data_IF_396234865619
#
_entry.id   IF_396234865619
#
_cell.length_a   1.000
_cell.length_b   1.000
_cell.length_c   1.000
_cell.angle_alpha   90.00
_cell.angle_beta   90.00
_cell.angle_gamma   90.00
#
_symmetry.space_group_name_H-M   'P 1'
#
loop_
_entity.id
_entity.type
_entity.pdbx_description
1 polymer ?
#
# COMPACT_ATOMS: atom_id res chain seq x y z
N UNK A 1 16.94 7.89 15.48
CA UNK A 1 15.64 7.99 14.93
C UNK A 1 15.33 7.65 13.21
N UNK A 2 15.92 8.40 12.80
CA UNK A 2 16.15 8.22 11.26
C UNK A 2 15.87 6.70 10.79
N UNK A 3 17.46 6.22 11.60
CA UNK A 3 17.64 4.39 11.12
C UNK A 3 16.09 3.60 10.96
N UNK A 4 15.77 4.39 12.07
CA UNK A 4 14.25 3.44 12.02
C UNK A 4 13.16 3.45 10.57
N UNK A 5 12.99 4.48 10.20
CA UNK A 5 12.39 4.73 8.91
C UNK A 5 12.67 3.85 7.88
N UNK A 6 14.57 3.86 7.82
CA UNK A 6 14.87 3.49 6.57
C UNK A 6 15.01 2.00 6.81
N UNK A 7 15.07 1.27 8.24
CA UNK A 7 14.70 -0.23 7.98
C UNK A 7 13.63 -0.52 7.81
N UNK A 8 12.35 0.15 8.35
CA UNK A 8 10.76 -0.03 7.58
C UNK A 8 10.89 -0.11 6.01
N UNK A 9 11.95 0.62 5.44
CA UNK A 9 11.33 1.03 3.73
C UNK A 9 12.26 -0.36 3.58
N UNK A 10 13.46 -0.77 3.70
CA UNK A 10 14.08 -1.75 3.19
C UNK A 10 13.54 -3.43 3.57
N UNK A 11 12.98 -3.05 4.96
CA UNK A 11 11.47 -4.32 4.95
C UNK A 11 10.36 -4.72 3.95
N UNK A 12 9.92 -2.81 3.86
CA UNK A 12 8.97 -3.21 2.93
C UNK A 12 9.49 -3.77 1.41
N UNK A 13 10.35 -3.68 1.31
CA UNK A 13 10.53 -3.63 -0.42
C UNK A 13 11.02 -5.22 -0.62
N UNK A 14 11.49 -5.85 0.78
CA UNK A 14 12.02 -7.31 0.72
C UNK A 14 10.81 -8.29 0.65
N UNK A 15 9.25 -7.03 1.25
CA UNK A 15 7.77 -7.65 1.30
C UNK A 15 7.52 -8.15 0.08
N UNK A 16 7.77 -6.16 -0.88
CA UNK A 16 7.43 -6.37 -2.04
C UNK A 16 8.08 -7.10 -3.44
N UNK A 17 9.39 -7.23 -2.91
CA UNK A 17 10.21 -8.95 -3.74
C UNK A 17 9.26 -9.60 -3.64
N UNK A 18 8.98 -10.25 -2.28
CA UNK A 18 8.48 -11.16 -2.32
C UNK A 18 7.01 -11.30 -2.84
N UNK A 19 6.25 -10.31 -2.56
CA UNK A 19 4.79 -10.03 -3.81
C UNK A 19 5.21 -10.55 -5.16
N UNK A 20 6.05 -10.08 -5.86
CA UNK A 20 6.58 -10.06 -7.15
C UNK A 20 7.20 -11.39 -7.73
N UNK A 21 7.88 -12.28 -6.68
CA UNK A 21 8.19 -13.70 -6.74
C UNK A 21 6.69 -14.40 -6.84
N UNK A 22 6.37 -14.10 -6.29
CA UNK A 22 4.78 -14.81 -6.27
C UNK A 22 3.95 -14.54 -7.40
N UNK A 23 3.76 -13.39 -7.74
CA UNK A 23 2.96 -13.03 -8.66
C UNK A 23 4.02 -13.46 -10.38
N UNK A 24 5.26 -13.78 -10.38
CA UNK A 24 5.77 -14.72 -11.21
C UNK A 24 6.04 -15.58 -11.28
N UNK A 25 4.74 -16.93 -9.86
CA UNK A 25 4.71 -18.05 -9.51
C UNK A 25 3.31 -17.82 -10.01
N UNK A 26 2.35 -17.02 -10.47
CA UNK A 26 0.74 -17.21 -10.81
C UNK A 26 0.40 -17.63 -9.04
N UNK A 27 0.80 -17.42 -8.11
CA UNK A 27 0.32 -17.36 -6.66
C UNK A 27 -0.45 -16.27 -6.22
N UNK A 28 0.11 -15.18 -6.97
CA UNK A 28 -0.73 -13.45 -6.22
C UNK A 28 -1.72 -13.15 -7.38
N UNK A 29 -2.26 -12.31 -7.55
CA UNK A 29 -3.10 -11.86 -8.71
C UNK A 29 -3.31 -10.44 -8.90
N UNK A 30 -2.23 -9.49 -8.58
CA UNK A 30 -1.99 -8.30 -8.53
C UNK A 30 -3.62 -7.24 -9.24
N UNK A 31 -4.07 -6.72 -8.40
CA UNK A 31 -5.26 -6.01 -8.78
C UNK A 31 -4.49 -4.33 -9.25
N UNK A 32 -4.62 -4.54 -10.67
CA UNK A 32 -3.71 -3.64 -11.28
C UNK A 32 -4.04 -2.47 -11.08
N UNK A 33 -4.99 -2.04 -10.79
CA UNK A 33 -5.32 -0.42 -10.94
C UNK A 33 -4.99 -0.20 -9.60
N UNK A 34 -4.90 -1.22 -8.15
CA UNK A 34 -4.53 -0.73 -6.98
C UNK A 34 -2.88 0.06 -7.34
N UNK A 35 -2.09 -1.28 -7.91
CA UNK A 35 -1.07 -0.86 -7.83
C UNK A 35 -0.42 0.19 -8.87
N UNK A 36 -1.15 0.17 -9.75
CA UNK A 36 -0.66 1.35 -10.74
C UNK A 36 -0.86 2.43 -9.18
N UNK A 37 -2.06 2.59 -9.02
CA UNK A 37 -2.05 4.06 -8.52
C UNK A 37 -1.40 4.55 -7.01
N UNK A 38 -1.10 3.45 -6.46
CA UNK A 38 0.26 3.62 -5.71
C UNK A 38 1.19 3.89 -6.06
N UNK A 39 1.64 3.48 -7.08
CA UNK A 39 2.71 3.92 -8.27
C UNK A 39 3.04 5.61 -7.81
N UNK A 40 2.07 6.30 -8.19
CA UNK A 40 1.76 7.42 -9.02
C UNK A 40 2.24 8.65 -8.39
N UNK A 41 1.08 8.66 -7.17
CA UNK A 41 1.70 9.77 -6.33
C UNK A 41 2.74 10.00 -5.26
N UNK A 42 3.42 8.62 -4.93
CA UNK A 42 5.33 8.57 -4.65
C UNK A 42 5.97 9.42 -5.92
N UNK A 43 5.48 8.72 -7.20
CA UNK A 43 6.53 8.97 -8.15
C UNK A 43 6.13 10.30 -8.17
N UNK A 44 5.45 10.81 -8.50
CA UNK A 44 5.12 12.38 -8.41
C UNK A 44 5.79 13.39 -7.83
N UNK A 45 5.70 13.15 -6.33
CA UNK A 45 6.58 13.87 -5.40
C UNK A 45 8.07 13.64 -4.85
N UNK A 46 8.51 12.27 -5.97
CA UNK A 46 9.88 12.29 -6.24
C UNK A 46 10.18 13.22 -7.05
N UNK A 47 9.43 13.40 -8.49
CA UNK A 47 9.65 14.33 -9.27
C UNK A 47 9.64 15.93 -9.22
N UNK A 48 8.69 16.46 -7.87
CA UNK A 48 8.76 17.14 -7.55
C UNK A 48 10.18 18.19 -6.35
N UNK A 49 10.59 16.85 -5.37
CA UNK A 49 11.10 16.93 -4.69
C UNK A 49 12.97 16.98 -5.66
N UNK A 50 13.31 16.23 -6.75
CA UNK A 50 14.32 16.03 -7.49
C UNK A 50 14.55 17.66 -8.34
N UNK A 51 13.31 18.16 -8.67
CA UNK A 51 13.22 19.92 -8.95
C UNK A 51 13.52 20.88 -7.86
N UNK A 52 13.61 20.35 -6.56
CA UNK A 52 14.13 21.58 -5.78
C UNK A 52 14.94 21.11 -5.35
N UNK A 53 16.33 20.29 -6.46
CA UNK A 53 17.14 20.07 -5.60
C UNK A 53 17.74 19.09 -4.14
N UNK A 54 16.48 18.23 -4.23
CA UNK A 54 16.46 16.89 -2.84
C UNK A 54 17.23 16.17 -3.40
N UNK A 55 18.43 15.72 -2.88
CA UNK A 55 18.99 14.76 -3.53
C UNK A 55 18.66 13.06 -2.41
N UNK A 56 19.25 12.63 -1.88
CA UNK A 56 19.27 11.66 -0.77
C UNK A 56 18.24 11.22 -0.52
N UNK A 57 17.92 12.10 0.35
CA UNK A 57 16.68 12.34 0.98
C UNK A 57 15.13 11.90 0.18
N UNK A 58 15.00 11.92 -0.95
CA UNK A 58 13.92 11.53 -1.88
C UNK A 58 13.86 9.94 -1.66
N UNK A 59 14.85 9.08 -1.28
CA UNK A 59 15.19 7.56 -1.73
C UNK A 59 13.45 6.87 -1.49
N UNK A 60 13.70 6.82 -0.47
CA UNK A 60 12.59 6.28 0.33
C UNK A 60 11.04 6.76 -0.09
N UNK A 61 11.12 8.00 -0.83
CA UNK A 61 9.49 8.27 -1.53
C UNK A 61 9.17 7.44 -3.18
N UNK A 62 10.61 7.82 -2.96
CA UNK A 62 11.16 6.93 -4.90
C UNK A 62 10.61 5.54 -4.67
N UNK A 63 11.18 4.60 -3.84
CA UNK A 63 11.04 3.74 -3.55
C UNK A 63 10.00 2.88 -3.49
N UNK A 64 8.85 3.70 -2.43
CA UNK A 64 7.64 3.90 -2.25
C UNK A 64 6.76 4.06 -3.41
N UNK A 65 6.87 4.29 -4.53
CA UNK A 65 6.50 4.77 -5.93
C UNK A 65 6.85 3.67 -7.13
N UNK A 66 8.43 3.18 -6.42
CA UNK A 66 8.57 2.32 -7.81
C UNK A 66 8.47 1.37 -7.38
N UNK A 67 8.48 0.69 -6.17
CA UNK A 67 8.06 -1.12 -5.71
C UNK A 67 6.84 -0.88 -6.19
N UNK A 68 5.50 -0.66 -6.17
CA UNK A 68 4.26 -0.52 -6.35
C UNK A 68 4.32 -1.17 -8.32
N UNK A 69 5.00 0.16 -8.62
CA UNK A 69 5.20 0.31 -10.25
C UNK A 69 5.67 -1.46 -10.83
N UNK A 70 6.73 -1.89 -9.93
CA UNK A 70 7.47 -3.12 -10.49
C UNK A 70 5.98 -3.94 -10.57
N UNK A 71 5.77 -4.33 -9.16
CA UNK A 71 4.47 -4.81 -9.05
C UNK A 71 3.18 -5.11 -10.06
N UNK A 72 2.83 -3.75 -10.70
CA UNK A 72 1.91 -3.71 -11.72
C UNK A 72 2.81 -4.32 -12.55
N UNK A 73 4.15 -4.12 -13.32
CA UNK A 73 4.71 -4.35 -14.78
C UNK A 73 5.11 -6.02 -14.81
N UNK A 74 4.93 -6.62 -13.43
CA UNK A 74 5.37 -7.99 -13.53
C UNK A 74 3.69 -8.65 -13.25
N UNK A 75 3.11 -7.92 -12.64
CA UNK A 75 1.46 -8.96 -13.14
C UNK A 75 1.36 -8.55 -15.21
N UNK A 76 1.40 -8.25 -15.45
CA UNK A 76 1.65 -8.87 -16.98
C UNK A 76 2.30 -10.15 -17.68
N UNK A 77 3.40 -10.54 -16.41
CA UNK A 77 4.22 -11.64 -17.37
C UNK A 77 3.83 -12.94 -17.22
N UNK A 78 3.01 -13.30 -16.29
CA UNK A 78 2.53 -14.74 -15.95
C UNK A 78 1.05 -14.29 -16.04
N UNK A 79 0.64 -15.11 -17.08
CA UNK A 79 -1.23 -15.53 -17.63
C UNK A 79 -1.89 -15.59 -15.82
N UNK A 80 -1.00 -16.70 -15.20
CA UNK A 80 -1.63 -17.17 -13.88
C UNK A 80 -2.25 -15.96 -12.84
N UNK A 81 -1.00 -15.04 -13.26
CA UNK A 81 -1.62 -14.23 -12.20
C UNK A 81 -2.56 -13.00 -12.41
N UNK A 82 -3.11 -13.13 -13.50
CA UNK A 82 -4.39 -12.17 -13.87
C UNK A 82 -5.47 -12.41 -12.93
N UNK A 83 -5.76 -10.84 -12.79
CA UNK A 83 -7.11 -10.72 -12.09
C UNK A 83 -7.76 -10.29 -13.39
N UNK A 84 -9.34 -9.92 -13.16
CA UNK A 84 -10.33 -9.78 -13.97
C UNK A 84 -10.69 -8.47 -13.32
N UNK A 85 -10.47 -7.47 -14.00
CA UNK A 85 -10.82 -5.81 -13.62
C UNK A 85 -12.82 -5.69 -13.69
N UNK A 86 -13.58 -5.72 -12.64
CA UNK A 86 -14.65 -5.24 -12.28
C UNK A 86 -15.13 -3.64 -12.44
N UNK A 87 -16.39 -3.16 -12.56
CA UNK A 87 -16.56 -1.49 -12.56
C UNK A 87 -16.15 -1.16 -11.14
N UNK A 88 -16.08 -1.73 -10.45
CA UNK A 88 -15.98 -1.25 -9.29
C UNK A 88 -14.03 -0.56 -9.28
N UNK A 89 -13.49 -1.37 -9.68
CA UNK A 89 -12.11 -1.19 -9.76
C UNK A 89 -11.90 0.15 -10.99
N UNK A 90 -12.37 0.10 -11.91
CA UNK A 90 -11.99 1.38 -12.25
C UNK A 90 -12.94 2.89 -11.53
N UNK A 91 -13.84 2.28 -10.92
CA UNK A 91 -14.67 3.70 -10.62
C UNK A 91 -13.61 4.11 -8.87
N UNK A 92 -13.10 3.10 -9.12
CA UNK A 92 -11.84 3.63 -7.53
C UNK A 92 -10.77 4.39 -8.19
N UNK A 93 -10.04 3.72 -9.57
CA UNK A 93 -8.54 4.52 -9.93
C UNK A 93 -9.08 5.31 -10.81
N UNK A 94 -10.54 5.95 -10.66
CA UNK A 94 -11.03 7.10 -11.39
C UNK A 94 -11.22 8.59 -10.15
N UNK A 95 -11.50 8.52 -8.78
CA UNK A 95 -11.48 8.92 -7.76
C UNK A 95 -10.49 8.63 -7.30
N UNK A 96 -9.29 8.03 -6.89
CA UNK A 96 -8.35 7.62 -6.62
C UNK A 96 -6.98 8.76 -7.55
N UNK A 97 -7.04 8.89 -8.89
CA UNK A 97 -6.76 10.17 -9.98
C UNK A 97 -7.49 11.36 -9.58
N UNK A 98 -8.88 11.87 -9.37
CA UNK A 98 -9.67 12.63 -9.45
C UNK A 98 -8.63 13.79 -7.84
N UNK A 99 -8.99 12.29 -6.60
CA UNK A 99 -8.27 13.38 -5.47
C UNK A 99 -6.69 13.12 -5.85
N UNK A 100 -5.89 12.65 -6.48
CA UNK A 100 -4.75 12.95 -6.77
C UNK A 100 -4.72 14.95 -7.53
N UNK A 101 -5.52 14.79 -8.52
CA UNK A 101 -5.43 16.22 -9.31
C UNK A 101 -5.59 17.19 -8.08
N UNK A 102 -6.54 16.95 -6.96
CA UNK A 102 -7.07 17.79 -6.14
C UNK A 102 -5.67 18.08 -5.10
N UNK A 103 -4.91 17.18 -5.28
CA UNK A 103 -3.38 17.01 -4.40
C UNK A 103 -2.70 18.12 -5.04
N UNK A 104 -2.99 17.93 -6.27
CA UNK A 104 -1.46 19.12 -6.95
C UNK A 104 -2.15 20.14 -7.11
N UNK A 105 -3.45 20.48 -7.27
CA UNK A 105 -3.65 21.97 -7.40
C UNK A 105 -3.89 22.71 -5.91
N UNK A 106 -4.34 21.74 -4.93
CA UNK A 106 -4.19 22.75 -3.55
C UNK A 106 -3.21 23.43 -3.00
N UNK A 107 -3.41 24.33 -2.31
CA UNK A 107 -2.01 25.07 -2.22
C UNK A 107 -1.90 24.96 -0.19
N UNK A 108 -3.32 24.63 -0.09
CA UNK A 108 -3.16 24.01 1.55
C UNK A 108 -2.52 22.66 2.41
N UNK A 109 -1.43 22.55 2.63
CA UNK A 109 -0.43 21.57 3.29
C UNK A 109 -1.38 20.54 3.47
N UNK A 110 -2.22 20.68 4.70
CA UNK A 110 -3.05 19.41 5.20
C UNK A 110 -4.17 18.89 3.94
N UNK A 111 -4.89 19.86 3.63
CA UNK A 111 -5.84 19.69 2.64
C UNK A 111 -4.95 18.85 1.42
N UNK A 112 -3.55 18.95 0.91
CA UNK A 112 -3.17 18.24 0.32
C UNK A 112 -2.73 16.55 0.79
N UNK A 113 -2.22 16.61 1.87
CA UNK A 113 -2.19 15.16 2.93
C UNK A 113 -3.59 14.91 2.88
N UNK A 114 -4.78 14.94 2.88
CA UNK A 114 -6.26 14.73 2.67
C UNK A 114 -6.70 14.57 1.51
N UNK A 115 -5.99 14.90 0.53
CA UNK A 115 -6.48 14.16 -0.92
C UNK A 115 -5.77 12.96 -1.22
N UNK A 116 -4.49 13.13 -0.43
CA UNK A 116 -2.95 11.76 -1.08
C UNK A 116 -3.62 10.90 -0.38
N UNK A 117 -4.64 11.04 0.80
CA UNK A 117 -4.58 9.91 1.97
C UNK A 117 -5.86 9.42 1.51
N UNK A 118 -7.00 10.23 0.73
CA UNK A 118 -8.57 10.26 -0.21
C UNK A 118 -7.46 9.03 -1.41
N UNK A 119 -6.85 9.60 -2.25
CA UNK A 119 -6.29 8.84 -3.64
C UNK A 119 -5.71 7.52 -2.86
N UNK A 120 -5.35 7.19 -2.17
CA UNK A 120 -4.47 6.06 -2.00
C UNK A 120 -5.55 5.09 -1.02
N UNK A 121 -6.66 5.58 -0.46
CA UNK A 121 -7.80 4.98 0.14
C UNK A 121 -8.61 4.69 -0.85
N UNK A 122 -8.95 4.71 -1.97
CA UNK A 122 -9.93 5.00 -3.34
C UNK A 122 -9.09 3.98 -3.98
N UNK A 123 -7.74 3.72 -3.84
CA UNK A 123 -6.86 2.99 -4.89
C UNK A 123 -6.85 1.10 -4.48
N UNK A 124 -6.90 1.46 -2.57
CA UNK A 124 -6.74 0.32 -1.38
C UNK A 124 -7.99 -0.84 -1.75
N UNK A 125 -9.18 0.08 -1.85
CA UNK A 125 -10.97 -0.48 -1.54
C UNK A 125 -10.63 -1.82 -2.93
N UNK A 126 -10.40 -1.64 -3.78
CA UNK A 126 -10.35 -2.62 -4.81
C UNK A 126 -9.58 -4.35 -4.37
N UNK A 127 -8.77 -3.77 -3.84
CA UNK A 127 -7.40 -4.86 -3.47
C UNK A 127 -7.94 -5.48 -2.15
N UNK A 128 -8.62 -4.59 -1.10
CA UNK A 128 -9.08 -4.74 -0.45
C UNK A 128 -10.33 -5.51 -0.40
N UNK A 129 -11.62 -5.50 -1.24
CA UNK A 129 -12.49 -6.35 -1.67
C UNK A 129 -11.96 -7.75 -1.93
N UNK A 130 -11.06 -7.50 -2.91
CA UNK A 130 -10.29 -9.02 -3.17
C UNK A 130 -9.81 -9.42 -2.84
N UNK A 131 -9.37 -9.29 -1.61
CA UNK A 131 -8.28 -9.65 -0.44
C UNK A 131 -9.66 -10.72 0.46
N UNK A 132 -10.56 -9.82 0.85
CA UNK A 132 -11.91 -10.23 1.28
C UNK A 132 -12.15 -11.15 0.79
N UNK A 133 -12.73 -11.10 -0.81
CA UNK A 133 -13.51 -13.02 -1.45
C UNK A 133 -12.46 -13.47 -1.42
N UNK A 134 -11.25 -13.60 -2.37
CA UNK A 134 -10.39 -14.41 -2.56
C UNK A 134 -8.90 -14.27 -1.94
N UNK A 135 -9.30 -14.24 -0.48
CA UNK A 135 -7.79 -13.71 -0.01
C UNK A 135 -6.54 -15.03 -0.36
N UNK A 136 -6.56 -16.22 -1.20
CA UNK A 136 -5.74 -16.97 -1.55
C UNK A 136 -4.55 -16.14 -2.72
N UNK A 137 -5.30 -15.13 -3.43
CA UNK A 137 -4.48 -14.44 -4.04
C UNK A 137 -3.96 -13.54 -3.97
N UNK A 138 -3.55 -12.95 -2.41
CA UNK A 138 -3.13 -12.10 -2.22
C UNK A 138 -1.46 -12.35 -1.28
N UNK A 139 -0.83 -11.75 -1.21
CA UNK A 139 0.48 -12.05 -0.08
C UNK A 139 0.21 -11.36 1.47
N UNK A 140 0.11 -12.18 2.08
CA UNK A 140 0.13 -11.42 3.54
C UNK A 140 1.86 -11.15 4.22
N UNK A 141 2.64 -11.06 3.41
CA UNK A 141 3.94 -10.70 3.67
C UNK A 141 4.17 -9.39 3.45
N UNK A 142 3.50 -9.03 2.48
CA UNK A 142 3.48 -7.60 1.44
C UNK A 142 2.96 -6.73 2.11
N UNK A 143 1.85 -6.99 2.94
CA UNK A 143 1.16 -6.27 3.36
C UNK A 143 1.54 -5.97 5.35
N UNK A 144 2.64 -7.36 5.91
CA UNK A 144 2.46 -7.00 6.90
C UNK A 144 4.02 -6.07 7.28
N UNK A 145 4.76 -6.67 6.09
CA UNK A 145 6.06 -5.07 5.68
C UNK A 145 5.73 -3.61 5.79
N UNK A 146 4.50 -3.79 5.22
CA UNK A 146 4.01 -2.67 4.73
C UNK A 146 3.48 -2.04 5.67
N UNK A 147 2.92 -2.72 7.34
CA UNK A 147 2.45 -2.42 8.55
C UNK A 147 3.48 -2.02 8.96
N UNK A 148 4.90 -2.74 9.36
CA UNK A 148 5.83 -2.29 10.09
C UNK A 148 6.43 -1.33 9.04
N UNK A 149 6.90 -0.86 8.29
CA UNK A 149 7.24 0.55 7.70
C UNK A 149 6.41 1.77 8.18
N UNK A 150 4.69 1.49 8.04
CA UNK A 150 3.52 2.48 8.61
C UNK A 150 4.19 2.87 10.07
N UNK A 151 4.37 1.94 11.10
CA UNK A 151 4.69 1.71 11.90
C UNK A 151 6.34 2.35 12.60
N UNK A 152 7.00 2.41 11.58
CA UNK A 152 8.76 3.25 11.92
C UNK A 152 8.51 4.43 11.27
N UNK A 153 7.37 4.67 10.60
CA UNK A 153 7.08 6.17 10.39
C UNK A 153 7.34 7.06 11.92
N UNK A 154 6.20 7.09 12.60
CA UNK A 154 6.39 7.59 13.99
C UNK A 154 7.19 7.65 14.63
N UNK A 155 8.36 7.05 14.48
CA UNK A 155 9.87 7.36 14.96
C UNK A 155 10.07 8.77 14.32
N UNK A 156 9.86 9.03 13.37
CA UNK A 156 10.17 10.07 13.04
C UNK A 156 9.27 11.38 13.05
N UNK A 157 8.39 11.32 13.88
CA UNK A 157 7.38 12.07 14.55
C UNK A 157 8.19 13.37 15.12
N UNK A 158 8.02 14.68 15.03
CA UNK A 158 8.33 15.76 15.58
C UNK A 158 7.14 16.22 16.46
N UNK A 159 6.06 16.84 16.10
CA UNK A 159 5.54 17.87 16.43
C UNK A 159 4.22 17.38 16.63
N UNK A 160 4.07 16.01 16.61
CA UNK A 160 2.43 14.92 16.86
C UNK A 160 1.54 15.73 15.76
N UNK A 161 1.60 16.58 14.79
CA UNK A 161 0.22 17.59 13.60
C UNK A 161 -0.27 16.75 12.94
N UNK A 162 -1.08 16.72 12.54
CA UNK A 162 -2.03 16.56 11.76
C UNK A 162 -0.96 15.89 10.24
N UNK A 163 -0.50 17.00 9.67
CA UNK A 163 1.07 16.36 8.33
C UNK A 163 1.72 15.45 8.45
N UNK A 164 2.03 14.94 9.91
CA UNK A 164 3.05 14.08 10.23
C UNK A 164 2.64 13.11 10.75
N UNK A 165 1.00 12.92 11.33
CA UNK A 165 0.37 11.28 12.19
C UNK A 165 -0.33 10.63 10.39
N UNK A 166 -0.92 11.73 9.89
CA UNK A 166 -2.46 11.28 8.97
C UNK A 166 -1.99 9.80 8.24
N UNK A 167 -0.53 10.33 7.65
CA UNK A 167 -0.33 9.54 6.25
C UNK A 167 0.12 8.17 6.91
N UNK A 168 1.17 8.13 8.17
CA UNK A 168 1.48 7.09 8.51
C UNK A 168 0.28 6.16 9.52
N UNK A 169 -0.68 6.95 9.99
CA UNK A 169 -1.97 6.50 10.70
C UNK A 169 -2.83 5.78 9.27
N UNK A 170 -3.08 6.36 8.39
CA UNK A 170 -3.97 5.15 7.28
C UNK A 170 -2.80 4.36 6.85
N UNK A 171 -1.61 4.37 6.51
CA UNK A 171 -1.26 3.39 6.21
C UNK A 171 -0.78 2.18 7.26
N UNK A 172 -1.24 2.42 8.54
CA UNK A 172 -1.32 1.35 9.61
C UNK A 172 -2.78 0.38 8.99
N UNK A 173 -3.53 1.63 9.36
CA UNK A 173 -4.82 1.01 9.21
C UNK A 173 -5.38 0.11 7.45
N UNK A 174 -4.92 1.26 6.83
CA UNK A 174 -4.77 0.35 5.46
C UNK A 174 -4.17 -1.12 5.32
N UNK A 175 -2.74 -1.53 5.83
CA UNK A 175 -2.14 -2.39 5.95
C UNK A 175 -3.02 -3.91 6.62
N UNK A 176 -3.18 -3.01 8.08
CA UNK A 176 -3.80 -3.91 8.79
C UNK A 176 -5.14 -4.54 8.30
N UNK A 177 -6.14 -3.56 7.77
CA UNK A 177 -7.53 -3.70 7.15
C UNK A 177 -7.19 -5.30 6.05
N UNK A 178 -6.17 -5.00 5.22
CA UNK A 178 -5.66 -5.99 4.26
C UNK A 178 -5.21 -7.60 4.65
N UNK A 179 -4.22 -7.44 5.74
CA UNK A 179 -3.94 -8.52 6.40
C UNK A 179 -4.94 -9.19 7.41
N UNK A 180 -5.86 -8.26 7.82
CA UNK A 180 -7.29 -8.84 8.30
C UNK A 180 -7.93 -9.56 7.61
N UNK A 181 -8.00 -9.08 6.18
CA UNK A 181 -9.11 -9.15 5.29
C UNK A 181 -8.77 -10.76 4.77
N UNK A 182 -7.28 -11.10 4.53
CA UNK A 182 -6.33 -12.06 4.10
C UNK A 182 -6.61 -13.44 4.95
N UNK A 183 -6.48 -12.82 6.41
CA UNK A 183 -6.10 -13.97 7.76
C UNK A 183 -7.59 -14.25 7.79
N UNK A 184 -8.76 -13.77 8.45
CA UNK A 184 -9.90 -14.06 8.68
C UNK A 184 -10.32 -15.12 8.66
N UNK A 185 -10.04 -15.79 7.71
CA UNK A 185 -10.72 -17.26 7.40
C UNK A 185 -9.96 -18.19 8.52
N UNK A 186 -8.66 -18.15 8.61
CA UNK A 186 -7.05 -18.81 9.43
C UNK A 186 -7.79 -18.43 11.03
N UNK A 187 -8.21 -17.16 11.09
CA UNK A 187 -8.28 -16.36 12.95
C UNK A 187 -9.50 -16.94 13.39
N UNK A 188 -10.18 -17.28 12.35
CA UNK A 188 -12.20 -17.83 12.65
C UNK A 188 -11.43 -19.16 13.15
N UNK A 189 -11.16 -19.76 12.46
CA UNK A 189 -10.65 -21.45 12.55
C UNK A 189 -10.34 -21.57 13.77
N UNK A 190 -8.99 -20.91 14.14
CA UNK A 190 -8.23 -21.09 14.87
C UNK A 190 -8.60 -21.00 16.41
N UNK A 191 -9.88 -19.76 16.21
CA UNK A 191 -10.62 -19.17 17.77
C UNK A 191 -11.66 -20.25 17.54
N UNK A 192 -12.08 -20.45 16.73
CA UNK A 192 -13.19 -22.18 16.73
C UNK A 192 -12.57 -23.17 17.16
N UNK A 193 -11.45 -23.47 17.02
CA UNK A 193 -10.71 -24.78 17.51
C UNK A 193 -10.62 -24.63 18.93
N UNK A 194 -9.69 -22.93 19.62
CA UNK A 194 -9.70 -22.98 20.72
C UNK A 194 -11.00 -22.68 21.58
N UNK A 195 -12.11 -22.57 21.36
CA UNK A 195 -13.31 -22.51 22.15
C UNK A 195 -13.94 -23.64 22.33
N UNK A 196 -13.53 -24.58 20.60
CA UNK A 196 -14.20 -26.11 20.89
C UNK A 196 -13.51 -27.37 22.11
N UNK A 197 -11.91 -26.67 22.15
CA UNK A 197 -10.94 -27.62 22.91
C UNK A 197 -10.88 -27.04 24.41
N UNK A 198 -11.55 -26.36 24.76
CA UNK A 198 -11.98 -25.79 25.97
C UNK A 198 -13.13 -26.42 26.90
N UNK A 199 -13.40 -27.67 26.32
CA UNK A 199 -14.01 -29.01 26.91
C UNK A 199 -13.76 -29.90 27.26
#
# INVERSE_FOLDING_TARGET
MKYFVLLGAVVNIFGVFSYIKDTLRGETKPNKVTWLMWSIAPLIATAAALSNDVSWAVLPVFMSGFCPLLVFVFSFVNPNAYWKLGALDYVCGLFSLLALVLWGITKEPNVAIAFAIASDSFALVPTLIKSWKRPETESVIAYTTGLFNGLTSFAAIRLWGFSEIAFPVYLVIGNSALIFAIMRRKIFFIARKYIAGVK
#
